data_IF_882619754987
#
_entry.id   IF_882619754987
#
_cell.length_a   1.000
_cell.length_b   1.000
_cell.length_c   1.000
_cell.angle_alpha   90.00
_cell.angle_beta   90.00
_cell.angle_gamma   90.00
#
_symmetry.space_group_name_H-M   'P 1'
#
loop_
_entity.id
_entity.type
_entity.pdbx_description
1 polymer ?
#
# COMPACT_ATOMS: atom_id res chain seq x y z
N UNK A 1 20.54 -21.93 20.13
CA UNK A 1 21.22 -21.08 19.60
C UNK A 1 20.18 -20.61 18.02
N UNK A 2 20.04 -19.63 17.88
CA UNK A 2 19.42 -18.71 17.00
C UNK A 2 19.78 -19.19 15.58
N UNK A 3 19.36 -19.81 14.64
CA UNK A 3 19.54 -20.40 13.62
C UNK A 3 19.06 -18.99 12.07
N UNK A 4 20.20 -18.85 11.44
CA UNK A 4 19.78 -17.54 10.84
C UNK A 4 20.17 -18.25 9.37
N UNK A 5 19.34 -17.84 8.11
CA UNK A 5 19.15 -18.41 7.15
C UNK A 5 19.50 -16.95 5.93
N UNK A 6 20.53 -17.49 4.87
CA UNK A 6 20.52 -16.78 4.24
C UNK A 6 19.59 -16.83 2.85
N UNK A 7 18.79 -15.57 2.24
CA UNK A 7 18.13 -15.91 1.43
C UNK A 7 17.82 -14.49 0.91
N UNK A 8 17.85 -14.98 -0.49
CA UNK A 8 17.21 -13.46 -1.79
C UNK A 8 16.18 -13.52 -2.21
N UNK A 9 15.63 -12.02 -1.83
CA UNK A 9 14.44 -11.04 -2.65
C UNK A 9 15.15 -10.31 -3.41
N UNK A 10 14.19 -10.48 -4.67
CA UNK A 10 14.89 -10.05 -5.93
C UNK A 10 16.86 -10.16 -6.49
N UNK A 11 16.83 -8.64 -6.27
CA UNK A 11 18.54 -9.00 -5.90
C UNK A 11 19.14 -8.48 -4.55
N UNK A 12 18.31 -8.61 -3.63
CA UNK A 12 18.76 -8.55 -2.45
C UNK A 12 19.09 -9.13 -1.89
N UNK A 13 20.32 -10.02 -1.17
CA UNK A 13 20.70 -11.58 -0.30
C UNK A 13 20.48 -10.76 1.35
N UNK A 14 19.93 -11.56 1.79
CA UNK A 14 19.60 -10.94 3.30
C UNK A 14 20.02 -12.38 4.25
N UNK A 15 20.62 -12.43 5.24
CA UNK A 15 20.57 -12.86 6.39
C UNK A 15 19.56 -12.51 7.44
N UNK A 16 18.77 -13.27 7.57
CA UNK A 16 17.53 -13.31 8.60
C UNK A 16 17.71 -14.05 9.87
N UNK A 17 17.02 -14.11 10.94
CA UNK A 17 16.53 -14.83 11.71
C UNK A 17 15.99 -15.68 11.31
N UNK A 18 15.62 -17.19 11.80
CA UNK A 18 14.59 -18.07 11.17
C UNK A 18 13.81 -18.57 12.60
N UNK A 19 12.18 -18.60 12.27
CA UNK A 19 11.59 -18.80 13.34
C UNK A 19 9.93 -18.03 13.03
N UNK A 20 9.32 -18.40 14.42
CA UNK A 20 7.83 -18.02 13.90
C UNK A 20 7.40 -16.70 14.40
N UNK A 21 7.11 -16.01 13.09
CA UNK A 21 7.27 -14.33 13.15
C UNK A 21 5.93 -13.82 13.85
N UNK A 22 7.12 -13.28 15.03
CA UNK A 22 6.06 -12.69 16.28
C UNK A 22 7.12 -11.52 16.09
N UNK A 23 6.33 -10.42 17.05
CA UNK A 23 6.87 -9.02 17.20
C UNK A 23 8.08 -9.45 18.30
N UNK A 24 7.99 -10.62 18.83
CA UNK A 24 9.43 -11.39 19.71
C UNK A 24 10.49 -11.48 19.28
N UNK A 25 10.37 -11.85 17.72
CA UNK A 25 12.23 -12.03 17.24
C UNK A 25 12.80 -11.29 16.81
N UNK A 26 14.11 -11.29 17.29
CA UNK A 26 15.46 -10.26 17.55
C UNK A 26 15.45 -9.01 16.13
N UNK A 27 14.97 -9.96 14.98
CA UNK A 27 15.40 -9.60 13.55
C UNK A 27 14.49 -9.96 13.28
N UNK A 28 13.49 -8.99 12.74
CA UNK A 28 11.91 -8.95 11.34
C UNK A 28 12.33 -9.03 10.10
N UNK A 29 11.94 -10.43 9.58
CA UNK A 29 11.89 -10.67 8.44
C UNK A 29 10.43 -11.37 8.05
N UNK A 30 9.75 -11.04 7.21
CA UNK A 30 8.49 -11.83 6.78
C UNK A 30 8.54 -12.08 5.15
N UNK A 31 8.36 -13.15 4.76
CA UNK A 31 8.48 -13.60 3.38
C UNK A 31 7.16 -13.22 2.78
N UNK A 32 6.10 -13.02 3.22
CA UNK A 32 3.99 -12.39 3.28
C UNK A 32 4.74 -11.30 2.50
N UNK A 33 5.68 -9.73 2.96
CA UNK A 33 5.93 -8.93 2.54
C UNK A 33 6.56 -8.91 1.15
N UNK A 34 7.20 -9.63 0.69
CA UNK A 34 7.67 -9.45 -0.54
C UNK A 34 7.13 -9.03 -1.63
N UNK A 35 6.05 -9.38 -1.84
CA UNK A 35 5.09 -8.78 -2.60
C UNK A 35 5.42 -7.16 -2.72
N UNK A 36 4.90 -6.44 -1.38
CA UNK A 36 4.75 -5.32 -0.52
C UNK A 36 6.43 -4.75 -1.15
N UNK A 37 7.47 -5.24 -1.04
CA UNK A 37 8.68 -4.26 -1.45
C UNK A 37 8.70 -4.04 -2.87
N UNK A 38 7.93 -5.36 -3.40
CA UNK A 38 8.40 -5.34 -4.86
C UNK A 38 7.73 -4.63 -5.61
N UNK A 39 6.28 -4.31 -5.11
CA UNK A 39 5.56 -3.15 -5.67
C UNK A 39 6.43 -1.69 -5.14
N UNK A 40 6.99 -1.33 -4.22
CA UNK A 40 7.82 -0.12 -3.54
C UNK A 40 9.22 0.05 -4.43
N UNK A 41 9.56 -1.28 -5.04
CA UNK A 41 10.80 -0.63 -6.20
C UNK A 41 10.02 -0.19 -7.68
N UNK A 42 8.97 -0.83 -7.75
CA UNK A 42 8.27 -0.95 -9.16
C UNK A 42 7.64 1.03 -8.75
N UNK A 43 6.91 0.85 -8.19
CA UNK A 43 6.32 2.34 -7.95
C UNK A 43 7.23 3.53 -8.50
N UNK A 44 9.04 3.26 -7.25
CA UNK A 44 9.31 4.03 -7.53
C UNK A 44 9.98 4.08 -8.69
N UNK A 45 10.30 3.17 -9.62
CA UNK A 45 10.81 3.00 -11.08
C UNK A 45 9.67 3.58 -11.91
N UNK A 46 8.58 3.94 -12.06
CA UNK A 46 7.76 4.84 -12.75
C UNK A 46 7.49 6.17 -12.31
N UNK A 47 8.17 6.83 -11.19
CA UNK A 47 8.54 8.14 -11.12
C UNK A 47 9.52 8.68 -11.98
N UNK A 48 9.64 9.61 -12.28
CA UNK A 48 10.58 10.71 -12.60
C UNK A 48 11.74 11.18 -11.90
N UNK A 49 11.22 11.33 -10.62
CA UNK A 49 12.33 11.87 -9.98
C UNK A 49 13.70 11.18 -9.60
N UNK A 50 14.65 11.85 -9.74
CA UNK A 50 15.98 11.59 -9.70
C UNK A 50 16.75 12.25 -8.36
N UNK A 51 17.58 11.66 -7.59
CA UNK A 51 18.64 12.10 -6.76
C UNK A 51 17.73 12.14 -5.61
N UNK A 52 16.55 11.10 -5.18
CA UNK A 52 15.72 11.31 -4.03
C UNK A 52 16.25 10.68 -2.78
N UNK A 53 16.06 11.74 -1.27
CA UNK A 53 16.26 11.07 -0.05
C UNK A 53 15.25 10.45 0.40
N UNK A 54 15.71 8.74 0.75
CA UNK A 54 14.37 7.72 1.38
C UNK A 54 15.06 8.03 2.27
N UNK A 55 13.59 7.30 3.21
CA UNK A 55 13.96 7.07 5.11
C UNK A 55 13.58 5.94 4.90
N UNK A 56 13.54 4.54 5.95
CA UNK A 56 13.25 3.44 6.01
C UNK A 56 13.42 3.49 7.58
N UNK A 57 12.06 4.12 8.14
CA UNK A 57 12.30 4.23 9.70
C UNK A 57 12.44 3.12 10.81
N UNK A 58 11.69 2.21 10.22
CA UNK A 58 11.33 0.88 10.37
C UNK A 58 11.90 -0.52 9.98
N UNK A 59 12.98 -0.14 9.49
CA UNK A 59 14.04 -0.90 8.73
C UNK A 59 14.08 -2.76 8.60
N UNK A 60 14.38 -3.26 9.94
CA UNK A 60 14.28 -4.59 10.79
C UNK A 60 15.54 -5.29 9.71
N UNK A 61 15.65 -6.04 9.24
CA UNK A 61 16.54 -6.51 8.60
C UNK A 61 17.03 -5.55 7.56
N UNK A 62 16.81 -4.83 6.82
CA UNK A 62 17.54 -3.54 5.91
C UNK A 62 16.93 -3.95 4.52
N UNK A 63 15.91 -5.04 4.54
CA UNK A 63 15.83 -5.90 3.07
C UNK A 63 15.17 -4.90 2.01
N UNK A 64 14.59 -3.93 2.67
CA UNK A 64 13.66 -2.69 1.83
C UNK A 64 14.61 -1.66 1.21
N UNK A 65 15.70 -0.90 2.49
CA UNK A 65 16.69 -0.42 1.54
C UNK A 65 17.31 -0.78 0.93
N UNK A 66 17.83 -2.07 0.70
CA UNK A 66 18.61 -3.14 0.54
C UNK A 66 18.19 -3.42 -0.91
N UNK A 67 17.10 -3.10 -1.19
CA UNK A 67 16.25 -3.41 -2.31
C UNK A 67 16.47 -2.29 -2.93
N UNK A 68 15.87 -1.33 -2.36
CA UNK A 68 15.97 0.26 -3.15
C UNK A 68 17.33 0.35 -4.06
N UNK A 69 18.65 0.15 -3.78
CA UNK A 69 19.55 0.48 -3.73
C UNK A 69 20.15 -0.38 -4.57
N UNK A 70 19.67 -1.41 -4.79
CA UNK A 70 19.97 -2.89 -5.86
C UNK A 70 19.40 -2.18 -6.94
N UNK A 71 17.77 -2.27 -7.20
CA UNK A 71 16.85 -2.59 -7.81
C UNK A 71 16.61 -1.39 -8.63
N UNK A 72 17.08 0.05 -8.03
CA UNK A 72 16.55 1.14 -8.84
C UNK A 72 17.66 1.56 -9.34
N UNK A 73 17.60 2.32 -10.19
CA UNK A 73 18.64 3.29 -11.24
C UNK A 73 19.72 3.87 -10.43
N UNK A 74 20.89 4.30 -10.91
CA UNK A 74 22.00 4.83 -10.13
C UNK A 74 21.79 6.28 -9.52
N UNK A 75 20.86 6.95 -10.64
CA UNK A 75 20.40 8.20 -10.38
C UNK A 75 19.29 8.54 -9.94
N UNK A 76 18.04 7.33 -9.10
CA UNK A 76 17.14 7.66 -8.65
C UNK A 76 17.94 8.21 -6.84
N UNK A 77 18.57 7.42 -6.41
CA UNK A 77 18.61 7.66 -5.29
C UNK A 77 19.91 8.50 -4.91
N UNK A 78 20.00 9.49 -3.97
CA UNK A 78 21.15 10.39 -3.45
C UNK A 78 21.91 9.64 -2.02
N UNK A 79 20.73 9.28 -1.45
CA UNK A 79 21.25 8.72 -0.15
C UNK A 79 19.70 8.07 0.86
N UNK A 80 19.46 7.12 1.07
CA UNK A 80 18.88 6.29 1.76
C UNK A 80 19.03 6.57 3.91
N UNK A 81 18.38 6.84 4.17
CA UNK A 81 18.27 6.89 5.91
C UNK A 81 17.57 5.46 6.53
N UNK A 82 18.43 4.77 6.92
CA UNK A 82 17.58 3.36 7.62
C UNK A 82 17.79 3.34 9.26
N UNK A 83 16.90 3.32 9.84
CA UNK A 83 16.80 3.54 10.97
C UNK A 83 16.07 1.93 11.56
N UNK A 84 16.13 1.99 13.04
CA UNK A 84 15.63 1.18 13.54
C UNK A 84 15.47 1.43 15.21
N UNK A 85 14.51 0.97 15.76
CA UNK A 85 15.18 0.99 17.30
C UNK A 85 15.97 -0.13 18.18
N UNK A 86 15.85 -1.52 17.30
CA UNK A 86 16.89 -2.46 17.99
C UNK A 86 17.67 -2.50 17.70
N UNK A 87 18.99 -2.29 18.66
CA UNK A 87 20.19 -2.89 18.69
C UNK A 87 20.76 -3.65 17.52
N UNK A 88 19.67 -4.81 17.79
CA UNK A 88 20.42 -6.18 17.33
C UNK A 88 19.43 -6.00 15.80
N UNK A 89 18.55 -5.39 15.29
CA UNK A 89 18.13 -5.13 13.66
C UNK A 89 19.41 -4.03 13.38
N UNK A 90 19.95 -3.51 13.82
CA UNK A 90 20.68 -2.73 13.34
C UNK A 90 22.33 -3.43 13.21
N UNK A 91 22.30 -4.48 13.85
CA UNK A 91 23.45 -5.32 13.99
C UNK A 91 23.24 -5.82 12.73
N UNK A 92 21.99 -6.60 11.97
CA UNK A 92 21.39 -6.99 10.92
C UNK A 92 21.83 -6.73 9.99
N UNK A 93 20.94 -4.82 9.86
CA UNK A 93 21.32 -3.92 8.79
C UNK A 93 22.68 -4.02 8.24
N UNK A 94 23.72 -3.64 9.20
CA UNK A 94 24.92 -3.78 8.82
C UNK A 94 25.62 -4.68 8.20
N UNK A 95 25.18 -6.04 8.54
CA UNK A 95 25.58 -6.92 8.14
C UNK A 95 24.72 -7.36 6.94
N UNK A 96 23.91 -7.07 6.78
CA UNK A 96 22.77 -7.48 5.45
C UNK A 96 23.76 -5.69 3.96
N UNK A 97 24.01 -5.10 4.50
CA UNK A 97 24.63 -4.51 3.77
C UNK A 97 25.73 -4.40 3.71
N UNK A 98 26.42 -5.46 4.28
CA UNK A 98 27.83 -5.61 3.87
C UNK A 98 27.55 -6.83 2.59
N UNK A 99 27.24 -7.52 3.24
CA UNK A 99 27.01 -9.13 1.86
C UNK A 99 26.51 -8.43 0.90
N UNK A 100 25.64 -7.42 0.84
CA UNK A 100 25.38 -6.70 -0.61
C UNK A 100 25.86 -6.08 -1.53
N UNK A 101 27.28 -5.36 -0.51
CA UNK A 101 28.62 -4.66 -1.49
C UNK A 101 27.91 -3.35 -0.97
N UNK A 102 27.00 -2.99 -0.50
CA UNK A 102 26.81 -1.48 -0.56
C UNK A 102 27.90 -0.73 -0.18
N UNK A 103 28.39 0.22 -0.64
CA UNK A 103 28.75 1.38 -0.07
C UNK A 103 28.66 2.26 0.62
N UNK A 104 28.98 2.34 2.33
CA UNK A 104 28.93 3.59 2.96
C UNK A 104 28.39 4.92 2.44
N UNK A 105 28.87 5.29 1.80
CA UNK A 105 28.38 6.93 0.82
C UNK A 105 26.91 6.59 0.53
N UNK A 106 26.34 5.77 0.27
CA UNK A 106 25.01 5.40 0.00
C UNK A 106 23.24 5.10 0.96
N UNK A 107 24.08 5.65 2.30
CA UNK A 107 23.18 5.46 3.29
C UNK A 107 23.68 5.77 4.43
N UNK A 108 22.88 6.05 5.47
CA UNK A 108 23.09 6.80 6.99
C UNK A 108 22.36 5.80 8.06
N UNK A 109 22.95 5.21 8.63
CA UNK A 109 22.23 4.60 10.14
C UNK A 109 22.38 4.93 11.39
N UNK A 110 21.00 4.60 11.81
CA UNK A 110 20.43 5.53 12.95
C UNK A 110 19.82 4.20 13.90
N UNK A 111 19.69 4.42 15.23
CA UNK A 111 19.91 3.28 16.09
C UNK A 111 18.70 3.97 17.10
N UNK A 112 17.45 4.74 16.66
CA UNK A 112 16.31 5.55 17.48
C UNK A 112 14.87 5.36 17.71
N UNK A 113 14.27 5.57 18.23
CA UNK A 113 12.68 6.02 18.19
C UNK A 113 12.35 6.09 16.19
N UNK A 114 11.49 5.79 15.91
CA UNK A 114 11.07 6.27 14.77
C UNK A 114 10.79 7.74 14.91
N UNK A 115 10.11 8.27 15.55
CA UNK A 115 9.32 9.62 16.11
C UNK A 115 10.66 10.92 16.16
N UNK A 116 11.23 10.00 16.95
CA UNK A 116 12.54 11.12 16.66
C UNK A 116 13.88 11.26 16.06
N UNK A 117 13.84 10.02 14.96
CA UNK A 117 14.59 9.80 13.93
C UNK A 117 14.20 11.00 13.23
N UNK A 118 12.84 10.34 12.27
CA UNK A 118 11.99 11.46 11.70
C UNK A 118 12.62 12.75 11.76
N UNK A 119 11.98 13.55 13.54
CA UNK A 119 11.59 14.90 13.54
C UNK A 119 12.88 15.38 13.82
N UNK A 120 14.14 14.80 13.92
CA UNK A 120 15.89 15.27 13.91
C UNK A 120 16.02 15.23 12.43
N UNK A 121 15.56 14.50 11.49
CA UNK A 121 15.52 15.17 10.66
C UNK A 121 15.19 16.40 9.31
N UNK A 122 15.99 16.58 8.23
CA UNK A 122 15.54 17.78 7.71
C UNK A 122 14.40 17.01 6.25
N UNK A 123 14.12 16.23 6.35
CA UNK A 123 13.14 15.63 5.69
C UNK A 123 13.39 15.02 4.69
N UNK A 124 12.17 14.59 4.01
CA UNK A 124 12.37 13.63 2.87
C UNK A 124 12.03 12.71 1.63
N UNK A 125 12.36 12.53 0.09
CA UNK A 125 11.48 12.55 -1.13
C UNK A 125 10.48 11.81 -0.73
N UNK A 126 10.64 10.65 0.13
CA UNK A 126 9.61 9.14 0.25
C UNK A 126 10.25 8.53 1.50
N UNK A 127 9.26 8.66 2.28
CA UNK A 127 8.87 8.11 3.64
C UNK A 127 8.13 6.75 3.69
N UNK A 128 9.05 5.34 4.35
CA UNK A 128 8.14 3.98 4.06
C UNK A 128 7.69 3.96 5.62
N UNK A 129 6.57 3.87 6.03
CA UNK A 129 6.23 3.69 7.31
C UNK A 129 5.56 2.12 7.17
N UNK A 130 5.92 1.38 7.79
CA UNK A 130 5.79 -0.32 7.37
C UNK A 130 6.03 -0.70 8.95
N UNK A 131 5.26 -0.53 9.85
CA UNK A 131 5.30 -0.74 11.36
C UNK A 131 4.11 -2.32 11.24
N UNK A 132 4.47 -2.84 12.51
CA UNK A 132 3.31 -4.07 13.24
C UNK A 132 2.28 -3.24 13.46
N UNK A 133 1.20 -3.86 13.14
CA UNK A 133 -0.21 -2.93 13.48
C UNK A 133 -0.37 -1.79 12.21
N UNK A 134 -0.89 -0.78 13.91
CA UNK A 134 -1.45 0.73 12.97
C UNK A 134 -0.21 1.48 12.64
N UNK A 135 -0.18 2.04 11.67
CA UNK A 135 0.65 3.16 10.96
C UNK A 135 0.75 4.62 12.14
N UNK A 136 -0.45 5.09 12.90
CA UNK A 136 -1.03 6.01 13.19
C UNK A 136 -0.06 6.40 14.59
N UNK A 137 0.66 5.67 14.72
CA UNK A 137 1.88 6.56 15.76
C UNK A 137 3.17 7.18 15.17
N UNK A 138 3.11 6.94 13.96
CA UNK A 138 4.07 7.54 13.20
C UNK A 138 3.92 8.47 12.08
N UNK A 139 2.91 9.03 12.22
CA UNK A 139 2.05 9.64 10.70
C UNK A 139 2.57 10.57 10.63
N UNK A 140 1.95 11.61 12.28
CA UNK A 140 2.24 12.86 12.43
C UNK A 140 3.99 13.19 12.22
N UNK A 141 5.27 12.06 12.61
CA UNK A 141 6.66 12.73 12.37
C UNK A 141 6.83 12.78 11.07
N UNK A 142 5.73 11.32 9.74
CA UNK A 142 6.67 10.81 8.87
C UNK A 142 5.97 12.14 8.06
N UNK A 143 4.56 12.82 8.43
CA UNK A 143 3.82 13.73 7.81
C UNK A 143 4.66 15.31 7.79
N UNK A 144 5.07 15.67 8.47
CA UNK A 144 6.19 17.10 9.28
C UNK A 144 7.41 16.50 8.15
N UNK A 145 8.19 15.69 8.04
CA UNK A 145 9.30 15.22 7.11
C UNK A 145 8.99 15.08 5.91
N UNK A 146 7.87 14.72 5.46
CA UNK A 146 7.56 14.64 3.91
C UNK A 146 8.26 15.72 2.90
N UNK A 147 8.58 15.57 1.82
CA UNK A 147 9.16 16.54 1.40
C UNK A 147 7.52 17.38 0.18
N UNK A 148 7.44 18.20 0.06
CA UNK A 148 6.47 19.10 -0.69
C UNK A 148 5.86 18.37 -1.68
N UNK A 149 6.82 17.97 -2.55
CA UNK A 149 6.59 16.80 -3.52
C UNK A 149 6.70 15.24 -3.10
N UNK A 150 7.16 15.08 -1.87
CA UNK A 150 7.22 13.73 -1.37
C UNK A 150 5.99 13.03 -1.82
N UNK A 151 6.46 11.01 -1.59
CA UNK A 151 5.91 10.46 -1.09
C UNK A 151 5.60 9.49 -0.03
N UNK A 152 4.75 9.52 0.18
CA UNK A 152 4.37 8.58 1.58
C UNK A 152 3.81 7.06 1.16
N UNK A 153 4.54 6.41 1.71
CA UNK A 153 4.17 5.10 1.69
C UNK A 153 3.74 4.48 3.21
N UNK A 154 2.82 3.92 3.08
CA UNK A 154 2.09 3.44 4.79
C UNK A 154 1.70 2.00 4.47
N UNK A 155 2.09 1.13 5.13
CA UNK A 155 1.44 -0.67 5.78
C UNK A 155 1.01 -0.28 6.89
N UNK A 156 -0.25 -1.13 6.97
CA UNK A 156 -1.43 -1.15 8.17
C UNK A 156 -1.74 -2.93 7.96
N UNK A 157 -1.11 -3.35 9.05
CA UNK A 157 -1.17 -4.45 9.41
C UNK A 157 -2.32 -4.78 10.46
N UNK A 158 -2.66 -3.80 10.88
CA UNK A 158 -4.47 -3.61 11.33
C UNK A 158 -5.87 -4.09 10.97
N UNK A 159 -5.56 -4.82 9.69
CA UNK A 159 -6.74 -4.87 9.10
C UNK A 159 -8.40 -5.27 9.98
N UNK A 160 -8.06 -5.47 11.10
CA UNK A 160 -9.58 -6.03 12.03
C UNK A 160 -10.14 -5.22 12.16
N UNK A 161 -9.66 -4.12 12.68
CA UNK A 161 -10.45 -3.01 12.75
C UNK A 161 -10.93 -2.72 11.80
N UNK A 162 -10.06 -1.72 10.93
CA UNK A 162 -10.19 -1.18 9.35
C UNK A 162 -11.26 -1.98 8.68
N UNK A 163 -11.02 -3.27 8.52
CA UNK A 163 -12.55 -4.07 7.85
C UNK A 163 -13.50 -4.60 8.71
N UNK A 164 -14.15 -3.77 10.12
CA UNK A 164 -15.29 -3.77 10.90
C UNK A 164 -14.80 -5.18 11.88
N UNK A 165 -14.29 -6.06 12.24
CA UNK A 165 -14.33 -6.67 13.18
C UNK A 165 -14.11 -6.33 14.85
N UNK A 166 -13.50 -5.13 14.72
CA UNK A 166 -13.48 -4.24 16.50
C UNK A 166 -13.76 -2.46 15.76
N UNK A 167 -14.91 -2.32 15.49
CA UNK A 167 -15.53 -1.09 15.24
C UNK A 167 -15.55 0.18 16.29
N UNK A 168 -15.53 -0.10 17.46
CA UNK A 168 -14.50 0.93 18.32
C UNK A 168 -13.45 1.04 18.42
N UNK A 169 -12.69 0.20 18.42
CA UNK A 169 -11.30 0.51 18.03
C UNK A 169 -10.79 1.24 16.17
N UNK A 170 -11.71 0.76 15.41
CA UNK A 170 -11.33 1.44 14.30
C UNK A 170 -11.99 3.20 14.47
N UNK A 171 -12.97 3.06 15.31
CA UNK A 171 -13.05 4.66 15.93
C UNK A 171 -12.32 5.56 16.28
N UNK A 172 -11.34 4.59 17.61
CA UNK A 172 -10.51 5.40 18.08
C UNK A 172 -9.26 5.50 17.63
N UNK A 173 -9.28 4.30 17.04
CA UNK A 173 -7.69 4.67 15.73
C UNK A 173 -7.85 5.61 14.59
N UNK A 174 -8.73 5.62 13.77
CA UNK A 174 -9.20 5.95 12.66
C UNK A 174 -10.49 6.98 12.50
N UNK A 175 -10.96 7.44 13.42
CA UNK A 175 -12.08 8.09 13.63
C UNK A 175 -12.94 8.19 12.32
N UNK A 176 -13.76 6.78 12.32
CA UNK A 176 -14.33 6.46 10.95
C UNK A 176 -14.98 5.25 11.85
N UNK A 177 -16.68 4.93 11.56
CA UNK A 177 -17.29 3.66 11.60
C UNK A 177 -16.49 2.75 10.47
N UNK A 178 -16.00 1.79 10.53
CA UNK A 178 -15.87 0.80 9.72
C UNK A 178 -17.43 -0.08 9.29
N UNK A 179 -17.62 -1.10 8.77
CA UNK A 179 -18.62 -1.59 8.00
C UNK A 179 -18.47 -3.18 7.49
N UNK A 180 -18.53 -4.24 8.32
CA UNK A 180 -18.18 -5.48 8.10
C UNK A 180 -19.29 -6.14 6.80
N UNK A 181 -19.15 -5.74 5.43
CA UNK A 181 -19.52 -6.59 4.57
C UNK A 181 -19.19 -6.35 3.29
N UNK A 182 -19.22 -6.97 1.98
CA UNK A 182 -18.30 -7.48 0.82
C UNK A 182 -17.38 -6.69 0.73
N UNK A 183 -17.91 -4.93 0.85
CA UNK A 183 -16.73 -4.21 0.70
C UNK A 183 -15.93 -3.39 1.86
N UNK A 184 -15.44 -4.63 2.79
CA UNK A 184 -15.32 -4.43 4.27
C UNK A 184 -13.77 -3.73 3.90
N UNK A 185 -12.83 -4.37 2.98
CA UNK A 185 -11.22 -4.63 2.95
C UNK A 185 -11.50 -3.08 1.93
N UNK A 186 -12.13 -2.99 0.81
CA UNK A 186 -12.07 -1.30 0.08
C UNK A 186 -12.16 -0.45 1.79
N UNK A 187 -13.58 -0.18 1.91
CA UNK A 187 -13.81 0.87 3.04
C UNK A 187 -12.46 0.98 4.18
N UNK A 188 -12.18 -0.64 4.81
CA UNK A 188 -10.87 -0.07 5.35
C UNK A 188 -9.44 0.37 4.79
N UNK A 189 -9.56 0.71 3.77
CA UNK A 189 -8.33 1.20 2.75
C UNK A 189 -8.68 2.61 2.53
N UNK A 190 -9.88 2.77 2.51
CA UNK A 190 -10.42 4.50 2.34
C UNK A 190 -10.38 4.75 3.78
N UNK A 191 -10.75 3.99 4.75
CA UNK A 191 -10.62 4.60 6.22
C UNK A 191 -9.48 4.84 6.29
N UNK A 192 -8.36 4.28 6.20
CA UNK A 192 -6.37 4.61 6.27
C UNK A 192 -6.36 5.76 5.29
N UNK A 193 -6.97 5.58 4.30
CA UNK A 193 -6.10 7.20 3.36
C UNK A 193 -7.19 8.16 3.86
N UNK A 194 -8.26 8.04 4.48
CA UNK A 194 -8.67 9.66 5.04
C UNK A 194 -8.11 9.44 6.39
N UNK A 195 -7.02 8.76 7.02
CA UNK A 195 -7.09 9.38 8.14
C UNK A 195 -5.52 9.80 8.58
N UNK A 196 -4.58 9.19 7.37
CA UNK A 196 -3.55 9.91 6.87
C UNK A 196 -3.50 11.19 6.38
N UNK A 197 -4.91 11.62 5.44
CA UNK A 197 -5.01 12.75 5.00
C UNK A 197 -5.22 13.75 6.03
N UNK A 198 -6.19 13.68 7.01
CA UNK A 198 -6.38 14.48 8.31
C UNK A 198 -5.55 14.69 9.33
N UNK A 199 -4.36 14.07 9.49
CA UNK A 199 -3.33 14.29 9.99
C UNK A 199 -2.40 15.30 8.81
N UNK A 200 -2.21 14.90 7.49
CA UNK A 200 -1.25 15.98 7.01
C UNK A 200 -2.36 17.06 5.87
N UNK A 201 -3.37 17.43 6.70
CA UNK A 201 -4.28 18.69 6.64
C UNK A 201 -3.68 19.60 7.30
N UNK A 202 -3.71 19.48 8.65
CA UNK A 202 -3.14 20.45 9.69
C UNK A 202 -1.51 21.21 9.04
N UNK A 203 -1.01 20.24 8.37
CA UNK A 203 0.25 20.47 7.67
C UNK A 203 0.63 21.73 6.51
N UNK A 204 -1.01 21.43 5.64
CA UNK A 204 -1.04 22.32 4.49
C UNK A 204 -0.54 21.27 3.63
N UNK A 205 -0.90 19.91 4.10
CA UNK A 205 0.05 18.78 2.40
C UNK A 205 -1.60 18.31 2.20
N UNK A 206 -1.53 18.83 1.27
CA UNK A 206 -2.52 17.53 0.28
C UNK A 206 -1.90 16.12 0.05
N UNK A 207 -2.40 15.47 0.45
CA UNK A 207 -1.92 13.74 0.25
C UNK A 207 -2.62 12.97 -0.76
N UNK A 208 -2.58 12.92 -2.01
CA UNK A 208 -3.12 12.16 -3.04
C UNK A 208 -3.12 10.60 -3.49
N UNK A 209 -4.11 9.60 -3.24
CA UNK A 209 -3.67 8.42 -3.12
C UNK A 209 -3.07 8.38 -4.78
N UNK A 210 -1.53 7.52 -5.01
CA UNK A 210 -1.25 7.17 -5.76
C UNK A 210 -0.93 5.65 -7.21
N UNK A 211 -1.21 4.86 -5.63
CA UNK A 211 -1.68 3.11 -5.61
C UNK A 211 -1.58 2.83 -4.15
N UNK A 212 -2.77 1.92 -4.21
CA UNK A 212 -3.65 1.33 -3.05
C UNK A 212 -3.88 -0.05 -3.07
N UNK A 213 -3.66 -1.14 -2.44
CA UNK A 213 -3.99 -1.94 -2.19
C UNK A 213 -4.46 -3.06 -0.91
N UNK A 214 -5.48 -3.50 -0.85
CA UNK A 214 -5.58 -4.25 0.38
C UNK A 214 -5.38 -6.43 -0.19
N UNK A 215 -4.78 -6.85 1.04
CA UNK A 215 -4.31 -8.41 1.04
C UNK A 215 -5.22 -9.11 2.05
N UNK A 216 -5.29 -10.16 1.94
CA UNK A 216 -5.37 -10.59 3.07
C UNK A 216 -4.71 -10.59 4.43
N UNK A 217 -3.19 -10.24 4.61
CA UNK A 217 -2.28 -9.83 5.66
C UNK A 217 -2.39 -8.17 5.99
N UNK A 218 -2.16 -7.24 4.70
CA UNK A 218 -2.20 -6.14 5.55
C UNK A 218 -3.09 -5.27 4.03
N UNK A 219 -2.75 -3.86 4.44
CA UNK A 219 -3.30 -2.75 3.43
C UNK A 219 -2.10 -2.03 3.67
N UNK A 220 -1.84 -1.42 1.98
CA UNK A 220 -0.74 -0.56 1.78
C UNK A 220 -1.30 0.61 0.99
N UNK A 221 -0.58 2.18 0.52
CA UNK A 221 -1.01 2.99 0.71
C UNK A 221 0.21 3.64 0.17
N UNK A 222 0.03 4.23 -1.14
CA UNK A 222 0.69 5.34 -1.90
C UNK A 222 0.57 6.65 -2.15
N UNK A 223 1.20 7.81 -1.34
CA UNK A 223 0.26 8.76 -1.76
C UNK A 223 1.76 10.08 -2.23
N UNK A 224 0.73 10.83 -3.13
CA UNK A 224 2.13 12.00 -4.11
C UNK A 224 1.61 12.84 -2.93
N UNK A 225 2.42 13.89 -2.00
CA UNK A 225 2.29 15.32 -1.86
C UNK A 225 1.79 16.13 -2.30
N UNK A 226 1.28 17.31 -2.63
CA UNK A 226 1.29 18.33 -2.79
C UNK A 226 0.93 19.46 -1.36
N UNK A 227 2.25 19.94 -1.27
CA UNK A 227 2.30 21.23 -0.15
C UNK A 227 0.89 22.70 -0.68
N UNK A 228 -0.13 22.98 -0.06
CA UNK A 228 -1.11 24.10 -0.22
C UNK A 228 -2.77 23.95 0.10
N UNK A 229 -2.88 24.97 1.06
CA UNK A 229 -4.34 24.80 1.66
C UNK A 229 -5.22 24.68 0.21
N UNK A 230 -5.50 25.56 -0.81
CA UNK A 230 -6.68 25.24 -1.70
C UNK A 230 -6.16 23.45 -2.48
N UNK A 231 -5.34 22.99 -2.07
CA UNK A 231 -5.30 21.36 -2.52
C UNK A 231 -5.86 21.01 -1.32
N UNK A 232 -5.27 21.08 0.05
CA UNK A 232 -6.02 20.49 1.32
C UNK A 232 -7.70 20.20 1.09
N UNK A 233 -8.00 21.42 1.04
CA UNK A 233 -9.77 21.67 0.74
C UNK A 233 -10.21 21.08 -0.42
N UNK A 234 -9.46 20.53 -1.53
CA UNK A 234 -9.78 19.72 -2.35
C UNK A 234 -10.06 18.03 -1.99
N UNK A 235 -9.03 18.05 -1.62
CA UNK A 235 -8.83 16.39 -0.50
C UNK A 235 -9.92 16.82 0.65
N UNK A 236 -10.37 17.12 1.18
CA UNK A 236 -11.36 16.81 2.25
C UNK A 236 -12.69 16.96 1.56
N UNK A 237 -13.00 17.38 0.71
CA UNK A 237 -14.23 17.77 -0.19
C UNK A 237 -14.75 16.68 -0.78
N UNK A 238 -13.47 15.73 -0.69
CA UNK A 238 -13.70 14.00 -0.84
C UNK A 238 -14.15 12.98 -0.06
N UNK A 239 -13.63 12.94 1.08
CA UNK A 239 -14.25 12.61 2.57
C UNK A 239 -16.08 12.47 2.73
N UNK A 240 -16.48 11.27 2.82
CA UNK A 240 -17.90 11.28 3.33
C UNK A 240 -18.63 9.79 3.59
N UNK A 241 -19.28 9.31 3.21
CA UNK A 241 -20.04 8.02 3.56
C UNK A 241 -20.40 7.27 2.66
N UNK A 242 -19.79 5.80 2.43
CA UNK A 242 -20.27 4.68 1.75
C UNK A 242 -20.97 3.76 2.17
N UNK A 243 -22.06 3.18 1.84
CA UNK A 243 -22.87 1.91 2.74
C UNK A 243 -22.23 1.80 4.22
N UNK A 244 -23.06 2.64 5.08
CA UNK A 244 -22.66 2.71 6.44
C UNK A 244 -21.41 2.67 7.00
N UNK A 245 -20.24 2.77 6.16
CA UNK A 245 -19.05 2.95 6.81
C UNK A 245 -18.86 4.72 5.75
N UNK A 246 -18.11 4.79 7.28
CA UNK A 246 -17.06 6.21 6.83
C UNK A 246 -17.17 7.11 8.41
N UNK A 247 -16.86 8.69 8.34
CA UNK A 247 -16.14 9.09 6.74
C UNK A 247 -15.27 8.78 6.63
N UNK A 248 -14.90 8.03 4.80
CA UNK A 248 -13.91 7.86 4.56
C UNK A 248 -13.31 8.38 2.71
N UNK A 249 -12.41 7.98 2.44
CA UNK A 249 -12.24 8.59 1.22
C UNK A 249 -12.80 8.02 -0.04
N UNK A 250 -13.60 8.94 -0.61
CA UNK A 250 -14.17 8.47 -1.57
C UNK A 250 -14.14 8.89 -3.17
N UNK A 251 -12.31 9.39 -2.92
CA UNK A 251 -11.41 9.74 -4.80
C UNK A 251 -11.24 8.15 -4.97
N UNK A 252 -10.45 8.41 -5.72
CA UNK A 252 -9.77 7.72 -6.02
C UNK A 252 -8.58 6.87 -5.64
N UNK A 253 -7.96 5.36 -6.15
CA UNK A 253 -7.42 4.58 -5.24
C UNK A 253 -5.48 4.68 -5.80
N UNK A 254 -5.85 4.89 -7.26
CA UNK A 254 -4.88 4.79 -8.15
C UNK A 254 -4.49 5.86 -9.34
N UNK A 255 -3.70 7.00 -9.10
CA UNK A 255 -3.36 6.71 -10.62
C UNK A 255 -3.09 5.40 -11.73
N UNK A 256 -3.79 5.47 -12.95
CA UNK A 256 -4.14 4.76 -13.89
C UNK A 256 -2.80 4.92 -14.79
N UNK A 257 -1.87 5.56 -14.70
CA UNK A 257 -0.47 5.52 -15.55
C UNK A 257 0.64 4.66 -14.78
N UNK A 258 0.67 5.14 -13.50
CA UNK A 258 1.36 4.58 -12.51
C UNK A 258 1.23 3.24 -12.32
N UNK A 259 -0.57 2.54 -12.14
CA UNK A 259 -0.83 0.97 -12.37
C UNK A 259 -0.45 0.10 -13.27
N UNK A 260 0.05 1.12 -14.74
CA UNK A 260 -0.17 0.10 -16.51
C UNK A 260 1.28 0.21 -15.61
N UNK A 261 1.88 1.06 -15.45
CA UNK A 261 3.39 1.30 -15.63
C UNK A 261 3.97 0.17 -14.60
N UNK A 262 3.32 -0.46 -13.33
CA UNK A 262 3.86 -1.57 -12.49
C UNK A 262 3.07 -2.51 -12.88
N UNK A 263 2.34 -2.79 -13.55
CA UNK A 263 1.89 -4.19 -14.32
C UNK A 263 2.85 -4.64 -15.44
N UNK A 264 2.95 -3.21 -16.25
CA UNK A 264 3.77 -3.86 -17.29
C UNK A 264 4.92 -4.15 -16.80
N UNK A 265 5.83 -3.64 -15.76
CA UNK A 265 6.90 -3.58 -15.66
C UNK A 265 6.85 -5.22 -14.89
N UNK A 266 6.20 -5.44 -13.93
CA UNK A 266 6.05 -6.71 -12.93
C UNK A 266 5.64 -8.03 -14.23
N UNK A 267 5.57 -8.04 -15.06
CA UNK A 267 5.23 -9.04 -16.35
C UNK A 267 7.07 -9.04 -16.61
N UNK A 268 8.37 -8.72 -16.77
CA UNK A 268 9.58 -8.78 -16.49
C UNK A 268 10.37 -8.92 -15.49
N UNK A 269 9.87 -9.39 -14.49
CA UNK A 269 10.30 -10.03 -13.47
C UNK A 269 10.36 -11.60 -13.08
N UNK A 270 11.01 -12.27 -13.59
CA UNK A 270 11.03 -13.91 -13.07
C UNK A 270 11.14 -14.18 -11.69
N UNK A 271 11.59 -13.64 -10.56
CA UNK A 271 10.93 -13.89 -9.27
C UNK A 271 9.88 -13.45 -8.79
N UNK A 272 8.75 -13.16 -9.33
CA UNK A 272 7.02 -12.73 -9.40
C UNK A 272 6.44 -13.58 -9.96
N UNK A 273 5.39 -14.31 -9.03
CA UNK A 273 4.87 -15.69 -9.66
C UNK A 273 3.76 -15.05 -10.51
N UNK A 274 3.23 -15.88 -11.12
CA UNK A 274 1.74 -15.34 -12.16
C UNK A 274 0.41 -15.03 -11.66
N UNK A 275 0.20 -15.69 -10.24
CA UNK A 275 -0.63 -14.80 -9.24
C UNK A 275 -0.60 -13.55 -8.70
N UNK A 276 0.78 -13.28 -8.35
CA UNK A 276 1.27 -11.60 -8.13
C UNK A 276 1.06 -10.92 -9.93
N UNK A 277 1.53 -11.52 -11.05
CA UNK A 277 1.40 -10.63 -11.94
C UNK A 277 -0.14 -10.48 -11.99
N UNK A 278 -0.91 -11.23 -12.26
CA UNK A 278 -2.31 -11.51 -12.33
C UNK A 278 -2.79 -10.06 -11.54
N UNK A 279 -2.80 -10.32 -9.68
CA UNK A 279 -2.72 -9.40 -8.92
C UNK A 279 -2.57 -8.10 -9.54
N UNK A 280 -1.41 -7.95 -10.15
CA UNK A 280 -0.98 -6.60 -10.42
C UNK A 280 -1.76 -6.15 -11.72
N UNK A 281 -2.20 -6.58 -12.29
CA UNK A 281 -3.07 -6.83 -13.85
C UNK A 281 -4.15 -6.09 -13.68
N UNK A 282 -4.78 -7.00 -12.45
CA UNK A 282 -6.01 -6.46 -11.76
C UNK A 282 -6.40 -5.36 -11.60
N UNK A 283 -5.34 -4.77 -10.84
CA UNK A 283 -5.72 -3.16 -10.65
C UNK A 283 -5.31 -2.48 -11.16
N UNK A 284 -4.52 -3.08 -12.45
CA UNK A 284 -3.83 -1.77 -13.67
C UNK A 284 -5.26 -1.95 -14.42
N UNK A 285 -6.02 -2.79 -14.64
CA UNK A 285 -7.84 -2.66 -15.43
C UNK A 285 -8.67 -1.81 -14.22
N UNK A 286 -8.49 -2.01 -13.21
CA UNK A 286 -9.57 -1.78 -11.60
C UNK A 286 -9.09 -0.09 -11.89
N UNK A 287 -8.17 0.23 -12.08
CA UNK A 287 -8.00 1.32 -12.01
C UNK A 287 -8.23 2.76 -13.14
N UNK A 288 -9.09 2.07 -13.71
CA UNK A 288 -9.69 2.76 -15.07
C UNK A 288 -11.27 3.47 -14.82
N UNK A 289 -11.52 2.72 -13.46
CA UNK A 289 -13.17 2.99 -13.43
C UNK A 289 -12.92 3.90 -11.95
N UNK A 290 -13.41 5.00 -12.09
CA UNK A 290 -13.94 5.61 -11.16
C UNK A 290 -15.01 4.96 -9.95
N UNK A 291 -14.87 4.80 -9.15
CA UNK A 291 -16.12 4.00 -8.48
C UNK A 291 -16.17 4.00 -6.58
N UNK A 292 -16.35 4.07 -6.02
CA UNK A 292 -16.54 3.48 -4.45
C UNK A 292 -17.14 2.25 -4.71
N UNK A 293 -16.42 1.38 -4.09
CA UNK A 293 -17.31 -0.05 -3.73
C UNK A 293 -17.04 -0.84 -5.36
N UNK A 294 -17.69 -2.12 -5.20
CA UNK A 294 -17.53 -3.18 -6.01
C UNK A 294 -18.82 -4.09 -5.97
N UNK A 295 -18.94 -5.07 -7.27
CA UNK A 295 -20.28 -5.85 -6.67
C UNK A 295 -19.71 -7.14 -6.45
N UNK A 296 -20.14 -8.14 -5.72
CA UNK A 296 -19.67 -9.35 -5.25
C UNK A 296 -20.37 -10.12 -5.85
N UNK A 297 -20.27 -10.82 -6.96
CA UNK A 297 -21.35 -11.36 -8.22
C UNK A 297 -22.06 -12.51 -7.49
N UNK A 298 -20.83 -13.46 -6.36
CA UNK A 298 -21.68 -14.48 -5.82
C UNK A 298 -23.03 -14.36 -4.83
N UNK A 299 -22.68 -13.63 -4.00
CA UNK A 299 -23.89 -12.54 -2.98
C UNK A 299 -24.69 -12.07 -3.92
N UNK A 300 -24.42 -11.38 -4.96
CA UNK A 300 -25.78 -10.18 -5.79
C UNK A 300 -26.48 -11.73 -6.30
N UNK A 301 -26.20 -12.65 -6.63
CA UNK A 301 -26.57 -13.94 -7.69
C UNK A 301 -27.39 -14.69 -6.26
N UNK A 302 -26.63 -15.00 -5.48
CA UNK A 302 -27.85 -15.64 -3.99
C UNK A 302 -28.75 -14.86 -3.60
N UNK A 303 -28.79 -13.76 -3.08
CA UNK A 303 -30.14 -12.67 -2.94
C UNK A 303 -30.75 -12.51 -4.20
N UNK A 304 -30.90 -12.33 -5.46
CA UNK A 304 -31.56 -11.80 -6.12
C UNK A 304 -32.09 -13.53 -6.56
N UNK A 305 -31.84 -14.46 -6.23
CA UNK A 305 -32.08 -16.30 -6.70
C UNK A 305 -31.62 -16.27 -8.49
N UNK A 306 -30.72 -16.08 -8.78
CA UNK A 306 -29.98 -15.71 -9.99
C UNK A 306 -28.59 -16.86 -9.92
N UNK A 307 -28.69 -17.70 -11.15
CA UNK A 307 -27.88 -18.13 -11.80
C UNK A 307 -26.24 -17.28 -12.08
N UNK A 308 -24.95 -18.35 -11.56
CA UNK A 308 -24.12 -17.43 -12.08
C UNK A 308 -23.42 -17.67 -13.29
N UNK A 309 -23.28 -16.48 -14.08
CA UNK A 309 -22.57 -16.37 -15.50
C UNK A 309 -21.20 -16.38 -16.00
N UNK A 310 -20.80 -17.27 -16.61
CA UNK A 310 -19.10 -17.10 -16.87
C UNK A 310 -18.62 -15.72 -17.11
N UNK A 311 -17.79 -15.23 -15.90
CA UNK A 311 -17.35 -14.26 -15.54
C UNK A 311 -16.87 -13.34 -17.32
N UNK A 312 -16.12 -13.90 -17.73
CA UNK A 312 -15.71 -13.36 -19.30
C UNK A 312 -17.16 -13.30 -20.32
N UNK A 313 -18.05 -13.54 -20.29
CA UNK A 313 -19.25 -13.63 -21.06
C UNK A 313 -20.06 -12.16 -19.82
N UNK A 314 -20.29 -12.60 -18.83
CA UNK A 314 -20.69 -11.02 -17.89
C UNK A 314 -20.32 -9.77 -18.70
N UNK A 315 -18.76 -10.17 -18.12
CA UNK A 315 -18.01 -8.94 -18.78
C UNK A 315 -17.71 -7.97 -19.48
N UNK A 316 -18.06 -9.21 -21.23
CA UNK A 316 -18.90 -8.87 -22.47
C UNK A 316 -19.73 -8.07 -22.71
N UNK A 317 -21.50 -8.90 -21.75
CA UNK A 317 -22.52 -7.88 -21.98
C UNK A 317 -22.53 -6.56 -21.25
N UNK A 318 -21.43 -6.71 -19.96
CA UNK A 318 -22.11 -5.20 -19.61
C UNK A 318 -21.35 -4.12 -20.27
N UNK A 319 -20.28 -4.38 -20.77
CA UNK A 319 -19.14 -3.92 -22.47
C UNK A 319 -20.09 -3.30 -23.34
N UNK A 320 -20.78 -3.99 -23.44
CA UNK A 320 -22.20 -3.91 -24.73
C UNK A 320 -23.12 -3.29 -24.29
N UNK A 321 -23.22 -2.90 -23.30
CA UNK A 321 -24.57 -2.23 -22.44
C UNK A 321 -24.33 -0.75 -22.49
N UNK A 322 -22.56 -0.80 -22.77
CA UNK A 322 -21.95 0.71 -22.95
C UNK A 322 -21.10 1.04 -21.24
N UNK A 323 -21.15 0.16 -20.51
CA UNK A 323 -20.78 0.63 -19.22
C UNK A 323 -19.26 0.05 -19.22
N UNK A 324 -18.18 0.62 -18.13
CA UNK A 324 -16.69 -0.10 -18.00
C UNK A 324 -17.27 -1.06 -17.04
N UNK A 325 -15.90 -2.14 -16.77
CA UNK A 325 -15.67 -3.07 -15.93
C UNK A 325 -14.58 -3.67 -16.12
N UNK A 326 -14.70 -4.10 -14.75
CA UNK A 326 -13.20 -5.11 -14.48
C UNK A 326 -13.33 -5.75 -13.62
N UNK A 327 -12.59 -6.62 -13.42
CA UNK A 327 -12.29 -7.63 -11.85
C UNK A 327 -12.02 -6.41 -10.69
N UNK A 328 -12.16 -6.75 -9.56
CA UNK A 328 -11.26 -6.20 -8.63
C UNK A 328 -10.34 -6.74 -7.73
N UNK A 329 -9.14 -6.08 -6.84
CA UNK A 329 -8.39 -7.47 -6.26
C UNK A 329 -8.71 -7.46 -4.91
N UNK A 330 -9.60 -6.94 -4.41
CA UNK A 330 -10.36 -6.89 -2.84
C UNK A 330 -11.02 -8.34 -2.79
N UNK A 331 -11.75 -9.01 -3.80
CA UNK A 331 -12.19 -10.13 -3.41
C UNK A 331 -12.41 -10.97 -5.19
N UNK A 332 -12.20 -12.34 -4.85
CA UNK A 332 -12.84 -13.26 -6.21
C UNK A 332 -13.56 -13.26 -6.33
N UNK A 333 -14.29 -13.81 -8.30
CA UNK A 333 -15.17 -13.63 -8.53
C UNK A 333 -16.59 -12.10 -8.52
N UNK A 334 -15.72 -11.17 -8.18
CA UNK A 334 -16.29 -9.86 -7.96
C UNK A 334 -15.68 -8.70 -8.98
N UNK A 335 -16.38 -7.89 -9.25
CA UNK A 335 -16.45 -6.70 -10.23
C UNK A 335 -16.27 -5.45 -9.32
N UNK A 336 -15.63 -4.39 -10.27
CA UNK A 336 -15.71 -2.47 -10.45
C UNK A 336 -16.54 -3.03 -11.61
N UNK A 337 -17.53 -1.55 -11.43
CA UNK A 337 -18.17 -1.22 -13.01
C UNK A 337 -18.73 0.03 -12.15
N UNK A 338 -18.79 0.82 -13.38
CA UNK A 338 -19.89 2.09 -13.33
C UNK A 338 -21.42 1.61 -13.25
N UNK A 339 -21.71 0.61 -14.08
CA UNK A 339 -23.03 -0.15 -14.61
C UNK A 339 -23.92 -0.11 -12.82
N UNK A 340 -25.16 0.83 -12.76
CA UNK A 340 -25.90 0.71 -11.58
C UNK A 340 -26.43 -0.57 -11.20
N UNK A 341 -26.81 -1.07 -10.21
CA UNK A 341 -27.24 -2.38 -9.32
C UNK A 341 -28.34 -2.95 -10.38
N UNK A 342 -29.44 -2.22 -10.56
CA UNK A 342 -30.46 -2.47 -11.19
C UNK A 342 -29.91 -3.02 -12.57
N UNK A 343 -29.86 -2.56 -13.60
CA UNK A 343 -28.88 -3.13 -14.75
C UNK A 343 -28.39 -4.16 -14.87
N UNK A 344 -27.03 -3.96 -13.63
CA UNK A 344 -26.34 -5.62 -13.64
C UNK A 344 -27.39 -6.60 -13.19
N UNK A 345 -28.19 -6.77 -12.06
CA UNK A 345 -28.96 -7.54 -12.40
C UNK A 345 -29.93 -8.32 -13.06
N UNK A 346 -30.38 -7.02 -14.20
CA UNK A 346 -30.97 -7.43 -15.54
C UNK A 346 -29.72 -8.24 -16.55
N UNK A 347 -29.05 -7.53 -16.78
CA UNK A 347 -27.68 -8.47 -17.69
C UNK A 347 -27.22 -9.77 -17.10
N UNK A 348 -27.37 -9.69 -15.42
CA UNK A 348 -27.07 -11.20 -15.05
C UNK A 348 -28.63 -12.17 -15.04
N UNK A 349 -30.02 -11.64 -15.51
CA UNK A 349 -31.40 -12.39 -15.69
C UNK A 349 -31.14 -13.22 -17.12
N UNK A 350 -30.84 -12.27 -17.73
CA UNK A 350 -31.13 -12.52 -19.52
C UNK A 350 -29.74 -13.30 -19.53
#
# INVERSE_FOLDING_TARGET
MQNFDTIQEGKAIVKVAVGKISKELPVFYNPIMSLNRTISVLLLNTLSNTKMQLADPLAASGVRAIRFLKELPKNKISSIHINDYSKDAIKSIKENLRLNKISSSKFKLYSQDANIFLLESFGFDYIDIDPFGSPNPFLDSAIKRLARDGILAITATDTAPLSGTFPSTCMRKYWSLPQRNETMHENGLRILIRKVQLVASQYDKALTPIYSYSTEHYMRIFMHCEKGKKKVDKILKQHGNYNNAGPLWLGQLWDTTIAQKIASSAKKLSYINDQEKKFLNTIAQESKIDTVGFYNLPKICKKNKLTIIKQDELIKRIKSAGYKVALTHFTNNSIRSDIPLPELIKIIKN
#
